data_IF_878530629048
#
_entry.id   IF_878530629048
#
_cell.length_a   1.000
_cell.length_b   1.000
_cell.length_c   1.000
_cell.angle_alpha   90.00
_cell.angle_beta   90.00
_cell.angle_gamma   90.00
#
_symmetry.space_group_name_H-M   'P 1'
#
loop_
_entity.id
_entity.type
_entity.pdbx_description
1 polymer ?
#
# COMPACT_ATOMS: atom_id res chain seq x y z
N UNK A 1 -7.35 -6.94 -13.03
CA UNK A 1 -6.01 -6.38 -13.34
C UNK A 1 -5.86 -5.18 -13.58
N UNK A 2 -5.93 -4.36 -13.05
CA UNK A 2 -5.96 -2.86 -12.90
C UNK A 2 -4.59 -2.51 -13.84
N UNK A 3 -4.33 -2.13 -15.39
CA UNK A 3 -3.69 -1.68 -15.90
C UNK A 3 -3.35 -0.18 -15.42
N UNK A 4 -2.22 -0.50 -14.93
CA UNK A 4 -1.70 0.83 -14.19
C UNK A 4 -0.99 1.61 -15.28
N UNK A 5 -1.19 2.71 -15.86
CA UNK A 5 -0.88 3.27 -17.37
C UNK A 5 0.12 4.44 -16.82
N UNK A 6 0.24 4.46 -15.31
CA UNK A 6 1.45 5.06 -14.82
C UNK A 6 2.26 4.52 -13.79
N UNK A 7 3.37 4.00 -14.05
CA UNK A 7 4.73 3.81 -13.00
C UNK A 7 4.78 4.16 -11.95
N UNK A 8 4.16 3.89 -10.80
CA UNK A 8 4.23 4.54 -9.55
C UNK A 8 5.84 4.10 -8.86
N UNK A 9 6.39 5.58 -8.67
CA UNK A 9 7.92 5.44 -7.99
C UNK A 9 7.55 4.97 -6.67
N UNK A 10 8.80 4.55 -5.62
CA UNK A 10 8.47 4.50 -4.53
C UNK A 10 8.52 5.37 -3.57
N UNK A 11 8.54 6.14 -4.22
CA UNK A 11 8.43 7.75 -3.53
C UNK A 11 6.66 8.30 -3.66
N UNK A 12 6.11 7.80 -4.35
CA UNK A 12 4.77 7.90 -4.52
C UNK A 12 4.29 6.79 -3.60
N UNK A 13 4.58 6.03 -3.47
CA UNK A 13 4.06 4.86 -2.35
C UNK A 13 4.08 5.51 -1.50
N UNK A 14 5.60 5.89 -0.65
CA UNK A 14 5.57 6.67 0.46
C UNK A 14 5.24 7.73 0.74
N UNK A 15 4.62 8.73 0.41
CA UNK A 15 3.76 9.59 0.06
C UNK A 15 2.50 9.42 0.39
N UNK A 16 1.84 8.42 -0.40
CA UNK A 16 0.71 7.93 -0.33
C UNK A 16 0.33 6.75 1.09
N UNK A 17 1.55 6.07 1.29
CA UNK A 17 1.80 5.32 2.69
C UNK A 17 1.53 6.82 3.77
N UNK A 18 1.95 7.31 3.63
CA UNK A 18 2.18 8.44 4.88
C UNK A 18 0.56 9.61 4.35
N UNK A 19 0.32 9.31 3.38
CA UNK A 19 -1.37 9.88 3.67
C UNK A 19 -2.81 9.26 4.16
N UNK A 20 -1.64 7.95 4.31
CA UNK A 20 -2.92 6.89 4.67
C UNK A 20 -2.64 6.46 5.99
N UNK A 21 -1.86 6.24 6.28
CA UNK A 21 -0.79 5.93 7.68
C UNK A 21 -2.21 6.06 8.65
N UNK A 22 -2.46 7.07 8.94
CA UNK A 22 -3.53 7.89 10.12
C UNK A 22 -4.93 7.07 9.80
N UNK A 23 -5.24 6.11 9.16
CA UNK A 23 -6.36 5.66 8.78
C UNK A 23 -6.41 3.95 8.80
N UNK A 24 -4.88 3.54 9.20
CA UNK A 24 -4.03 2.09 9.02
C UNK A 24 -3.68 1.74 10.22
N UNK A 25 -3.74 0.62 10.34
CA UNK A 25 -3.09 0.20 11.60
C UNK A 25 -1.57 0.38 11.96
N UNK A 26 -0.86 1.09 13.00
CA UNK A 26 0.67 1.12 12.91
C UNK A 26 1.68 -0.30 12.53
N UNK A 27 0.77 -1.26 12.78
CA UNK A 27 1.87 -2.36 12.43
C UNK A 27 1.82 -2.79 10.98
N UNK A 28 0.67 -2.29 10.60
CA UNK A 28 0.31 -2.67 8.76
C UNK A 28 1.14 -1.59 8.77
N UNK A 29 1.45 -0.26 9.12
CA UNK A 29 2.01 0.74 8.46
C UNK A 29 3.52 0.47 8.47
N UNK A 30 4.57 0.13 9.61
CA UNK A 30 5.71 -0.17 10.04
C UNK A 30 5.88 -1.52 9.04
N UNK A 31 5.26 -2.80 8.78
CA UNK A 31 5.53 -3.54 7.70
C UNK A 31 5.65 -3.17 6.40
N UNK A 32 4.95 -1.71 6.12
CA UNK A 32 5.06 -1.45 4.52
C UNK A 32 6.03 -0.58 4.88
N UNK A 33 6.72 0.12 6.01
CA UNK A 33 7.96 1.08 5.70
C UNK A 33 9.40 -0.27 5.27
N UNK A 34 9.18 -0.96 6.32
CA UNK A 34 10.18 -2.47 6.10
C UNK A 34 10.25 -2.50 4.53
N UNK A 35 9.24 -3.07 4.31
CA UNK A 35 8.57 -3.43 2.96
C UNK A 35 9.34 -2.40 1.93
N UNK A 36 9.14 -0.98 1.53
CA UNK A 36 9.14 -0.25 1.38
C UNK A 36 10.77 0.70 1.28
N UNK A 37 11.36 -0.33 2.38
CA UNK A 37 12.65 0.18 2.72
C UNK A 37 14.09 -0.57 1.22
N UNK A 38 13.57 -1.40 0.99
CA UNK A 38 14.03 -2.27 0.17
C UNK A 38 13.79 -2.23 -1.20
N UNK A 39 14.24 -2.31 -2.21
CA UNK A 39 14.27 -1.85 -3.79
C UNK A 39 12.97 -3.14 -4.10
N UNK A 40 11.88 -2.48 -4.78
CA UNK A 40 11.17 -3.47 -4.84
C UNK A 40 10.83 -3.26 -6.61
N UNK A 41 10.52 -4.06 -7.29
CA UNK A 41 9.77 -4.40 -8.65
C UNK A 41 8.87 -2.96 -9.03
N UNK A 42 8.56 -2.83 -10.18
CA UNK A 42 7.98 -1.88 -10.36
C UNK A 42 6.06 -2.35 -10.02
N UNK A 43 5.69 -3.36 -10.57
CA UNK A 43 4.76 -4.84 -10.58
C UNK A 43 4.71 -4.29 -8.84
N UNK A 44 5.42 -4.52 -7.94
CA UNK A 44 5.12 -4.49 -6.67
C UNK A 44 4.32 -3.26 -6.04
N UNK A 45 5.56 -2.28 -6.68
CA UNK A 45 4.94 -0.60 -6.24
C UNK A 45 3.58 -0.10 -6.89
N UNK A 46 2.81 -0.54 -7.55
CA UNK A 46 1.59 -0.51 -8.45
C UNK A 46 0.74 -1.34 -7.49
N UNK A 47 1.17 -2.72 -6.90
CA UNK A 47 0.15 -3.07 -6.36
C UNK A 47 -0.24 -2.49 -5.22
N UNK A 48 0.97 -2.22 -4.53
CA UNK A 48 1.13 -1.35 -3.06
C UNK A 48 0.15 -0.57 -2.92
N UNK A 49 0.80 0.91 -4.05
CA UNK A 49 -0.14 2.37 -4.39
C UNK A 49 -1.43 1.90 -4.60
N UNK A 50 -1.82 0.38 -5.65
CA UNK A 50 -3.22 0.52 -5.36
C UNK A 50 -4.03 0.06 -4.39
N UNK A 51 -3.76 -1.20 -3.37
CA UNK A 51 -3.97 -0.97 -2.16
C UNK A 51 -4.16 0.12 -1.04
N UNK A 52 -3.09 1.32 -1.02
CA UNK A 52 -3.44 2.40 -0.28
C UNK A 52 -3.83 3.30 -0.67
N UNK A 53 -4.45 3.39 -2.24
CA UNK A 53 -5.53 4.09 -2.85
C UNK A 53 -6.50 4.28 -2.43
N UNK A 54 -7.18 5.33 -2.05
CA UNK A 54 -8.65 5.67 -1.43
C UNK A 54 -8.92 4.69 0.01
N UNK A 55 -7.72 4.66 0.68
CA UNK A 55 -7.98 3.94 1.79
C UNK A 55 -8.64 4.52 3.27
N UNK A 56 -8.31 5.63 2.79
CA UNK A 56 -8.90 6.75 3.85
C UNK A 56 -10.99 6.84 3.57
N UNK A 57 -10.99 6.49 2.18
CA UNK A 57 -12.54 6.61 1.35
C UNK A 57 -13.09 4.66 1.92
N UNK A 58 -12.28 4.07 2.33
CA UNK A 58 -12.73 2.32 1.74
C UNK A 58 -13.62 2.02 3.22
N UNK A 59 -14.27 1.03 3.48
CA UNK A 59 -15.40 0.83 4.37
C UNK A 59 -14.61 -0.22 4.98
N UNK A 60 -14.71 -0.39 6.45
CA UNK A 60 -14.33 -1.57 7.56
C UNK A 60 -13.71 -2.84 6.84
N UNK A 61 -14.96 -3.01 5.99
CA UNK A 61 -14.83 -4.91 5.02
C UNK A 61 -13.72 -4.18 4.25
N UNK A 62 -13.62 -3.37 2.91
CA UNK A 62 -12.74 -2.92 1.82
C UNK A 62 -11.67 -2.80 2.69
N UNK A 63 -11.58 -2.13 3.87
CA UNK A 63 -9.77 -1.89 4.68
C UNK A 63 -9.06 -3.36 5.54
N UNK A 64 -10.37 -4.16 6.01
CA UNK A 64 -10.27 -5.38 6.18
C UNK A 64 -9.41 -5.91 5.01
N UNK A 65 -9.94 -6.39 3.64
CA UNK A 65 -9.66 -6.87 2.58
C UNK A 65 -7.92 -6.36 2.35
N UNK A 66 -8.27 -4.99 2.17
CA UNK A 66 -7.14 -4.88 1.96
C UNK A 66 -5.77 -4.84 2.86
N UNK A 67 -5.79 -4.99 4.02
CA UNK A 67 -5.17 -5.59 5.33
C UNK A 67 -4.60 -6.49 4.95
N UNK A 68 -5.23 -7.92 4.93
CA UNK A 68 -5.44 -9.32 4.53
C UNK A 68 -4.13 -9.16 3.26
N UNK A 69 -4.46 -8.65 2.01
CA UNK A 69 -3.70 -8.49 0.63
C UNK A 69 -2.40 -7.96 0.96
N UNK A 70 -2.05 -7.12 1.94
CA UNK A 70 -0.92 -5.80 2.55
C UNK A 70 -0.05 -7.06 3.24
N UNK A 71 -0.54 -7.84 4.45
CA UNK A 71 -0.08 -9.42 5.05
C UNK A 71 -0.05 -9.92 4.08
N UNK A 72 -0.11 -10.70 3.40
CA UNK A 72 0.15 -11.50 2.26
C UNK A 72 1.26 -11.29 1.20
N UNK A 73 1.27 -9.53 1.11
CA UNK A 73 2.46 -9.13 0.32
C UNK A 73 3.43 -8.76 1.19
N UNK A 74 3.59 -8.25 2.24
CA UNK A 74 4.64 -8.12 3.30
C UNK A 74 5.16 -9.08 4.12
N UNK A 75 6.54 -9.40 3.98
CA UNK A 75 7.34 -11.03 4.44
C UNK A 75 6.76 -10.87 6.26
#
# INVERSE_FOLDING_TARGET
MSNCELDHTQLDVVEKLAEQQSFMPEELVKSCELFLSKPLNQDTLNVVFHLLKKYDLATEEERAERNTKMQQLFP
#
